data_IF_076255917973
#
_entry.id   IF_076255917973
#
_cell.length_a   1.000
_cell.length_b   1.000
_cell.length_c   1.000
_cell.angle_alpha   90.00
_cell.angle_beta   90.00
_cell.angle_gamma   90.00
#
_symmetry.space_group_name_H-M   'P 1'
#
loop_
_entity.id
_entity.type
_entity.pdbx_description
1 polymer ?
#
# COMPACT_ATOMS: atom_id res chain seq x y z
N UNK A 1 -15.76 1.19 -8.88
CA UNK A 1 -16.28 0.25 -8.93
C UNK A 1 -17.81 0.56 -9.05
N UNK A 2 -18.23 1.84 -9.10
CA UNK A 2 -19.52 2.12 -10.22
C UNK A 2 -19.97 1.19 -11.44
N UNK A 3 -19.10 0.81 -12.28
CA UNK A 3 -19.42 0.51 -13.37
C UNK A 3 -19.65 -1.26 -13.15
N UNK A 4 -18.35 -2.13 -11.97
CA UNK A 4 -18.70 -3.25 -11.71
C UNK A 4 -20.61 -3.13 -10.92
N UNK A 5 -20.42 -2.68 -9.80
CA UNK A 5 -21.72 -2.86 -8.88
C UNK A 5 -22.91 -2.59 -10.73
N UNK A 6 -22.85 -1.73 -11.09
CA UNK A 6 -23.95 -1.60 -12.14
C UNK A 6 -24.14 -2.95 -13.10
N UNK A 7 -23.02 -3.35 -13.48
CA UNK A 7 -22.62 -4.83 -13.86
C UNK A 7 -23.29 -6.06 -13.30
N UNK A 8 -22.85 -5.73 -12.06
CA UNK A 8 -23.23 -7.06 -10.54
C UNK A 8 -25.07 -6.89 -11.31
N UNK A 9 -25.64 -5.42 -11.02
CA UNK A 9 -27.07 -5.22 -10.69
C UNK A 9 -27.50 -5.86 -11.49
N UNK A 10 -27.42 -5.31 -13.64
CA UNK A 10 -28.03 -6.13 -14.46
C UNK A 10 -27.99 -7.58 -14.95
N UNK A 11 -27.10 -8.01 -13.73
CA UNK A 11 -26.54 -9.51 -14.96
C UNK A 11 -27.44 -10.28 -13.66
N UNK A 12 -27.81 -10.08 -12.41
CA UNK A 12 -28.11 -10.53 -11.34
C UNK A 12 -29.35 -10.44 -10.54
N UNK A 13 -30.28 -9.50 -11.48
CA UNK A 13 -31.40 -8.80 -11.01
C UNK A 13 -31.14 -7.91 -9.39
N UNK A 14 -30.19 -7.15 -9.50
CA UNK A 14 -30.29 -6.36 -8.02
C UNK A 14 -30.21 -6.92 -6.80
N UNK A 15 -29.26 -8.12 -6.50
CA UNK A 15 -29.15 -8.39 -5.17
C UNK A 15 -28.60 -7.51 -4.66
N UNK A 16 -28.96 -8.10 -3.20
CA UNK A 16 -28.16 -6.91 -1.56
C UNK A 16 -26.82 -7.46 -1.96
N UNK A 17 -25.67 -5.93 -2.29
CA UNK A 17 -24.18 -6.14 -2.38
C UNK A 17 -23.85 -5.73 -1.13
N UNK A 18 -22.80 -6.82 -0.35
CA UNK A 18 -21.70 -6.46 0.53
C UNK A 18 -20.30 -6.45 -0.08
N UNK A 19 -20.05 -5.13 0.25
CA UNK A 19 -18.18 -4.84 -0.09
C UNK A 19 -17.95 -5.02 1.12
N UNK A 20 -17.27 -6.42 0.57
CA UNK A 20 -16.74 -7.05 1.99
C UNK A 20 -14.87 -6.28 2.05
N UNK A 21 -14.87 -6.38 0.91
CA UNK A 21 -12.83 -5.83 1.45
C UNK A 21 -13.21 -4.76 0.06
N UNK A 22 -12.53 -3.58 0.45
CA UNK A 22 -11.77 -2.74 -0.09
C UNK A 22 -10.40 -2.11 -0.17
N UNK A 23 -9.59 -1.56 -0.55
CA UNK A 23 -8.41 -1.23 0.15
C UNK A 23 -7.40 -0.87 -1.09
N UNK A 24 -5.81 0.08 -0.98
CA UNK A 24 -4.83 -0.14 -1.18
C UNK A 24 -3.88 -0.43 -0.48
N UNK A 25 -2.95 -0.88 -1.22
CA UNK A 25 -1.40 -1.17 -0.43
C UNK A 25 -0.19 0.01 -0.25
N UNK A 26 0.59 0.22 0.49
CA UNK A 26 2.04 1.13 0.19
C UNK A 26 2.88 0.08 0.53
N UNK A 27 4.20 0.45 0.98
CA UNK A 27 5.27 0.43 1.25
C UNK A 27 5.35 0.39 2.95
N UNK A 28 4.14 1.45 3.18
CA UNK A 28 4.44 1.57 5.10
C UNK A 28 4.30 3.03 5.06
N UNK A 29 4.75 3.63 6.62
CA UNK A 29 4.53 4.79 6.64
C UNK A 29 3.14 5.33 6.84
N UNK A 30 2.97 6.55 7.98
CA UNK A 30 1.83 6.77 8.83
C UNK A 30 1.02 7.88 7.78
N UNK A 31 1.99 8.72 7.04
CA UNK A 31 1.41 9.72 6.27
C UNK A 31 1.13 9.15 4.71
N UNK A 32 -0.37 8.34 4.42
CA UNK A 32 -0.73 7.78 3.47
C UNK A 32 -1.96 8.52 2.61
N UNK A 33 -1.13 9.74 2.02
CA UNK A 33 -2.16 10.27 1.15
C UNK A 33 -2.88 9.54 -0.09
N UNK A 34 -2.04 8.76 -0.85
CA UNK A 34 -2.66 7.95 -1.78
C UNK A 34 -3.46 7.26 -1.09
N UNK A 35 -3.87 6.48 -0.02
CA UNK A 35 -4.34 6.05 0.64
C UNK A 35 -6.00 6.38 0.47
N UNK A 36 -5.77 8.02 1.21
CA UNK A 36 -6.90 8.83 1.69
C UNK A 36 -7.53 9.06 -0.12
N UNK A 37 -7.07 9.20 -1.16
CA UNK A 37 -7.46 9.49 -2.14
C UNK A 37 -8.03 8.76 -2.90
N UNK A 38 -7.63 7.12 -2.68
CA UNK A 38 -8.07 6.02 -2.95
C UNK A 38 -9.48 5.78 -1.99
N UNK A 39 -9.76 5.78 -0.97
CA UNK A 39 -10.96 5.60 -0.20
C UNK A 39 -11.71 6.61 -0.55
N UNK A 40 -11.24 8.12 -0.53
CA UNK A 40 -12.55 9.03 -1.30
C UNK A 40 -12.93 8.30 -2.66
N UNK A 41 -12.19 8.34 -3.75
CA UNK A 41 -12.75 8.06 -4.74
C UNK A 41 -13.67 6.71 -4.76
N UNK A 42 -13.59 5.51 -4.59
CA UNK A 42 -13.97 4.38 -4.38
C UNK A 42 -15.04 4.57 -3.51
N UNK A 43 -15.23 5.34 -2.33
CA UNK A 43 -16.89 5.20 -2.02
C UNK A 43 -17.72 6.45 -2.69
N UNK A 44 -17.10 7.29 -3.19
CA UNK A 44 -18.04 8.08 -3.96
C UNK A 44 -18.20 7.22 -5.36
N UNK A 45 -17.30 6.10 -5.98
CA UNK A 45 -18.21 5.58 -7.08
C UNK A 45 -18.81 4.19 -6.28
N UNK A 46 -19.13 4.41 -5.01
CA UNK A 46 -20.04 3.10 -4.59
C UNK A 46 -21.46 4.37 -4.19
N UNK A 47 -21.02 5.23 -3.84
CA UNK A 47 -22.23 6.29 -3.86
C UNK A 47 -23.22 6.43 -5.19
N UNK A 48 -22.53 6.84 -6.06
CA UNK A 48 -22.75 6.96 -7.86
C UNK A 48 -23.72 5.40 -7.78
N UNK A 49 -23.32 4.34 -7.59
CA UNK A 49 -23.77 3.24 -8.11
C UNK A 49 -24.99 3.29 -7.58
N UNK A 50 -25.14 3.35 -6.09
CA UNK A 50 -26.22 3.40 -5.38
C UNK A 50 -27.36 4.57 -5.75
N UNK A 51 -26.76 5.72 -6.42
CA UNK A 51 -27.31 6.60 -6.85
C UNK A 51 -28.38 5.80 -7.92
N UNK A 52 -27.34 5.18 -9.41
CA UNK A 52 -27.73 4.59 -10.36
C UNK A 52 -28.99 3.30 -9.88
N UNK A 53 -29.17 3.11 -8.55
CA UNK A 53 -30.19 2.04 -8.22
C UNK A 53 -29.37 0.88 -7.65
N UNK A 54 -27.96 0.61 -7.85
CA UNK A 54 -27.22 -0.95 -6.90
C UNK A 54 -28.04 -0.47 -5.54
N UNK A 55 -28.46 -2.00 -4.80
CA UNK A 55 -28.82 -2.52 -3.96
C UNK A 55 -27.09 -2.86 -2.91
N UNK A 56 -26.51 -1.43 -3.09
CA UNK A 56 -25.24 -1.76 -2.04
C UNK A 56 -25.38 -1.43 -0.83
N UNK A 57 -25.46 -2.46 0.73
CA UNK A 57 -25.92 -2.49 2.09
C UNK A 57 -24.78 -2.80 3.02
N UNK A 58 -23.49 -2.86 2.49
CA UNK A 58 -22.40 -2.55 3.58
C UNK A 58 -20.81 -2.78 2.30
N UNK A 59 -19.91 -1.97 3.21
CA UNK A 59 -18.61 -1.68 2.13
C UNK A 59 -17.74 -1.67 4.02
N UNK A 60 -17.23 -2.89 4.01
CA UNK A 60 -15.71 -2.87 5.09
C UNK A 60 -14.50 -2.54 4.14
N UNK A 61 -13.61 -1.38 4.88
CA UNK A 61 -12.38 -1.45 4.29
C UNK A 61 -11.38 -2.63 4.34
N UNK A 62 -10.69 -2.47 3.19
CA UNK A 62 -9.48 -3.70 4.07
C UNK A 62 -8.48 -2.60 3.69
N UNK A 63 -7.25 -2.92 5.52
CA UNK A 63 -7.75 -3.40 6.35
C UNK A 63 -7.78 -2.68 7.61
N UNK A 64 -8.27 -2.78 9.01
CA UNK A 64 -8.15 -2.62 9.71
C UNK A 64 -6.86 -1.88 10.69
N UNK A 65 -5.60 -2.93 10.11
CA UNK A 65 -4.28 -2.66 10.46
C UNK A 65 -3.43 -3.21 9.83
N UNK A 66 -2.20 -3.04 9.56
CA UNK A 66 -1.09 -3.72 8.43
C UNK A 66 -1.08 -5.46 8.87
N UNK A 67 -0.99 -6.06 8.29
CA UNK A 67 -1.09 -7.25 8.51
C UNK A 67 -0.24 -8.37 7.43
N UNK A 68 -0.22 -9.67 7.84
CA UNK A 68 0.64 -10.37 6.50
C UNK A 68 0.24 -10.56 5.01
N UNK A 69 0.40 -10.23 4.84
CA UNK A 69 0.16 -9.90 3.06
C UNK A 69 0.46 -11.29 2.32
N UNK A 70 0.21 -12.68 2.31
CA UNK A 70 0.22 -13.81 1.47
C UNK A 70 1.97 -13.54 1.16
N UNK A 71 2.20 -13.87 -0.18
CA UNK A 71 3.04 -13.71 -1.05
C UNK A 71 4.41 -12.38 -0.66
N UNK A 72 3.32 -11.61 -0.45
CA UNK A 72 4.08 -10.34 -0.02
C UNK A 72 4.76 -10.20 1.15
N UNK A 73 4.15 -11.00 2.04
CA UNK A 73 4.72 -10.88 3.60
C UNK A 73 4.48 -9.68 4.45
N UNK A 74 5.37 -9.18 4.87
CA UNK A 74 5.12 -7.38 5.52
C UNK A 74 6.01 -6.71 4.54
N UNK A 75 5.49 -6.76 3.44
CA UNK A 75 6.79 -5.77 2.80
C UNK A 75 5.06 -4.85 2.00
N UNK A 76 3.71 -5.24 1.67
CA UNK A 76 2.59 -4.33 1.62
C UNK A 76 1.85 -3.89 2.85
N UNK A 77 1.34 -3.03 2.34
CA UNK A 77 0.79 -2.36 4.12
C UNK A 77 -0.78 -1.75 3.28
N UNK A 78 -2.01 -2.17 4.03
CA UNK A 78 -3.11 -2.43 3.73
C UNK A 78 -3.76 -1.14 4.44
N UNK A 79 -3.52 -1.59 5.94
CA UNK A 79 -4.10 -1.37 7.05
C UNK A 79 -4.26 0.31 6.83
N UNK A 80 -5.01 0.48 7.50
CA UNK A 80 -5.66 2.26 8.33
C UNK A 80 -4.55 2.29 9.34
N UNK A 81 -4.03 1.66 10.22
CA UNK A 81 -3.35 1.50 11.30
C UNK A 81 -2.08 1.02 11.01
N UNK A 82 -0.75 1.76 11.61
CA UNK A 82 -0.12 0.72 10.91
C UNK A 82 0.39 0.03 12.19
N UNK A 83 1.08 -1.02 11.93
CA UNK A 83 1.54 -1.92 13.22
C UNK A 83 3.32 -2.28 13.24
N UNK A 84 4.02 -2.04 14.47
CA UNK A 84 5.10 -2.52 14.46
C UNK A 84 5.25 -3.43 14.68
N UNK A 85 5.51 -4.43 13.67
CA UNK A 85 6.11 -5.89 13.33
C UNK A 85 7.57 -6.63 14.33
N UNK A 86 8.41 -5.56 14.74
CA UNK A 86 9.65 -5.79 15.61
C UNK A 86 9.26 -5.23 16.45
N UNK A 87 8.40 -4.48 17.15
CA UNK A 87 7.57 -4.65 18.69
C UNK A 87 7.01 -6.32 18.93
N UNK A 88 7.29 -6.03 20.37
CA UNK A 88 6.44 -7.70 20.61
C UNK A 88 4.94 -7.21 21.38
N UNK A 89 5.14 -5.92 21.44
CA UNK A 89 3.70 -5.03 21.83
C UNK A 89 2.89 -4.86 20.40
N UNK A 90 3.08 -5.15 19.50
CA UNK A 90 2.60 -4.98 17.98
C UNK A 90 2.07 -3.73 17.90
N UNK A 91 2.33 -2.39 18.43
CA UNK A 91 2.03 -1.19 18.48
C UNK A 91 1.16 -0.83 17.50
N UNK A 92 -0.01 -0.48 17.14
CA UNK A 92 -1.19 -0.17 16.10
C UNK A 92 -0.95 1.88 16.55
N UNK A 93 -0.64 2.29 15.37
CA UNK A 93 -0.50 3.85 14.87
C UNK A 93 -1.29 4.39 14.49
N UNK A 94 -2.41 5.13 14.19
CA UNK A 94 -3.00 5.17 13.32
C UNK A 94 -2.18 6.17 12.06
N UNK A 95 -2.63 5.85 10.73
CA UNK A 95 -2.42 6.74 9.84
C UNK A 95 -3.07 8.45 9.32
N UNK A 96 -2.95 8.75 8.58
CA UNK A 96 -3.63 9.96 8.07
C UNK A 96 -5.51 9.17 7.71
N UNK A 97 -5.30 8.04 7.11
CA UNK A 97 -6.38 7.88 6.30
C UNK A 97 -7.35 7.00 7.44
N UNK A 98 -6.76 7.00 8.55
CA UNK A 98 -7.67 6.21 9.13
C UNK A 98 -8.60 7.57 9.81
N UNK A 99 -7.91 8.73 10.22
CA UNK A 99 -8.41 9.88 10.84
C UNK A 99 -9.38 10.32 9.81
N UNK A 100 -9.52 10.33 8.48
CA UNK A 100 -10.44 10.59 7.10
C UNK A 100 -11.22 9.37 7.42
N UNK A 101 -11.24 8.41 7.03
CA UNK A 101 -11.79 7.68 7.40
C UNK A 101 -12.97 7.53 8.43
N UNK A 102 -12.38 8.02 9.56
CA UNK A 102 -13.11 8.13 10.59
C UNK A 102 -14.12 9.08 10.59
N UNK A 103 -13.72 10.19 10.31
CA UNK A 103 -14.48 11.64 10.18
C UNK A 103 -15.76 10.82 8.72
N UNK A 104 -15.20 10.44 7.62
CA UNK A 104 -16.15 9.89 6.87
C UNK A 104 -17.43 9.13 7.72
N UNK A 105 -16.78 8.03 8.23
CA UNK A 105 -18.23 7.23 9.10
C UNK A 105 -18.79 8.32 10.63
N UNK A 106 -18.18 9.25 10.99
CA UNK A 106 -18.42 10.10 12.05
C UNK A 106 -19.62 10.73 11.11
N UNK A 107 -19.16 11.55 9.77
CA UNK A 107 -20.49 12.50 9.44
C UNK A 107 -21.10 12.19 8.25
N UNK A 108 -20.72 10.74 7.80
CA UNK A 108 -21.51 10.42 6.90
C UNK A 108 -21.29 10.78 5.72
N UNK A 109 -20.07 11.60 5.69
CA UNK A 109 -19.83 12.66 3.72
C UNK A 109 -18.06 12.38 3.90
N UNK A 110 -18.01 12.53 2.65
CA UNK A 110 -16.90 12.44 1.91
C UNK A 110 -16.44 13.74 1.53
N UNK A 111 -14.89 14.43 2.55
CA UNK A 111 -14.76 15.63 2.54
C UNK A 111 -13.21 15.63 1.76
N UNK A 112 -13.19 16.47 0.55
CA UNK A 112 -11.85 15.82 0.00
C UNK A 112 -10.79 17.28 0.60
N UNK A 113 -11.39 18.17 1.02
CA UNK A 113 -10.11 18.92 1.83
C UNK A 113 -9.26 18.61 3.17
N UNK A 114 -10.34 17.78 4.16
CA UNK A 114 -10.17 17.09 5.10
C UNK A 114 -8.50 16.41 5.12
N UNK A 115 -7.52 16.91 5.44
CA UNK A 115 -6.33 15.89 4.87
C UNK A 115 -5.38 16.14 6.54
N UNK A 116 -5.89 15.23 7.76
CA UNK A 116 -5.17 15.48 8.61
C UNK A 116 -3.84 14.97 8.63
N UNK A 117 -2.61 15.69 9.18
CA UNK A 117 -1.41 15.05 9.63
C UNK A 117 -1.82 13.53 10.61
N UNK A 118 -0.94 12.85 10.24
CA UNK A 118 -0.56 11.64 11.44
C UNK A 118 -0.60 11.84 12.79
N UNK A 119 -0.70 11.41 13.62
CA UNK A 119 -0.11 11.51 15.06
C UNK A 119 1.05 11.40 15.18
N UNK A 120 1.36 10.30 14.85
CA UNK A 120 2.79 10.11 15.01
C UNK A 120 3.28 9.69 13.36
N UNK A 121 4.59 10.76 12.93
CA UNK A 121 5.47 10.61 11.95
C UNK A 121 6.00 9.60 11.75
N UNK A 122 5.61 8.70 11.14
CA UNK A 122 6.75 7.19 10.66
C UNK A 122 6.56 7.52 8.74
N UNK A 123 8.22 7.11 8.52
CA UNK A 123 8.60 7.00 7.35
C UNK A 123 8.33 6.28 6.63
N UNK A 124 8.20 5.86 5.58
CA UNK A 124 8.37 4.40 4.53
C UNK A 124 9.59 3.52 5.10
N UNK A 125 10.00 2.64 4.54
CA UNK A 125 11.30 2.44 4.65
C UNK A 125 11.65 2.64 3.19
N UNK A 126 12.89 2.82 3.31
CA UNK A 126 13.80 3.28 2.03
C UNK A 126 13.05 2.31 1.23
N UNK A 127 13.09 2.97 -0.45
CA UNK A 127 13.21 1.98 -1.78
C UNK A 127 14.43 0.91 -1.39
N UNK A 128 14.04 -0.50 -1.60
CA UNK A 128 15.18 -1.11 -2.06
C UNK A 128 15.83 -1.02 -3.23
N UNK A 129 17.32 -0.07 -2.23
CA UNK A 129 18.22 -0.14 -3.46
C UNK A 129 18.96 -1.63 -3.95
N UNK A 130 18.46 -1.79 -5.34
CA UNK A 130 19.51 -2.95 -5.87
C UNK A 130 20.91 -2.40 -6.10
N UNK A 131 21.78 -2.79 -4.98
CA UNK A 131 23.20 -2.36 -4.97
C UNK A 131 23.62 -3.34 -6.14
N UNK A 132 23.28 -2.87 -7.62
CA UNK A 132 24.36 -3.58 -8.45
C UNK A 132 25.62 -3.27 -8.36
N UNK A 133 26.44 -2.81 -7.28
CA UNK A 133 27.69 -2.62 -7.34
C UNK A 133 28.21 -3.40 -6.46
N UNK A 134 28.49 -4.79 -6.92
CA UNK A 134 29.82 -5.78 -6.22
C UNK A 134 31.03 -5.08 -6.78
N UNK A 135 31.10 -4.64 -5.12
CA UNK A 135 33.03 -4.31 -5.11
C UNK A 135 33.57 -5.60 -4.91
N UNK A 136 34.50 -5.20 -6.52
CA UNK A 136 35.26 -6.79 -6.23
C UNK A 136 36.61 -6.28 -5.24
N UNK A 137 36.68 -7.20 -4.47
CA UNK A 137 37.87 -7.47 -3.30
C UNK A 137 39.26 -6.88 -4.27
N UNK A 138 40.01 -6.04 -3.49
CA UNK A 138 41.22 -5.28 -4.35
C UNK A 138 42.10 -6.60 -4.41
N UNK A 139 42.30 -7.57 -4.08
CA UNK A 139 42.78 -8.94 -4.11
C UNK A 139 42.89 -9.22 -5.80
N UNK A 140 41.49 -9.17 -6.24
CA UNK A 140 41.06 -10.09 -7.95
C UNK A 140 41.38 -9.39 -8.48
N UNK A 141 41.95 -7.60 -8.60
CA UNK A 141 42.13 -6.87 -9.49
C UNK A 141 43.76 -6.87 -9.61
N UNK A 142 44.60 -7.21 -8.40
CA UNK A 142 46.11 -7.53 -8.49
C UNK A 142 45.86 -8.79 -9.18
N UNK A 143 45.82 -9.55 -9.44
CA UNK A 143 45.63 -11.19 -9.50
C UNK A 143 45.42 -11.10 -11.23
N UNK A 144 44.28 -10.28 -12.36
CA UNK A 144 44.41 -9.95 -13.30
C UNK A 144 45.15 -8.95 -13.78
N UNK A 145 45.74 -8.08 -13.12
CA UNK A 145 46.99 -7.73 -13.79
C UNK A 145 48.20 -8.04 -13.95
N UNK A 146 48.59 -9.17 -13.23
CA UNK A 146 49.67 -9.91 -13.29
C UNK A 146 49.32 -10.83 -14.07
N UNK A 147 48.24 -11.69 -14.58
CA UNK A 147 48.31 -12.25 -15.19
C UNK A 147 48.37 -11.66 -17.10
N UNK A 148 47.73 -10.46 -17.39
CA UNK A 148 47.88 -9.46 -18.31
C UNK A 148 49.20 -9.51 -18.54
N UNK A 149 50.32 -9.32 -17.22
CA UNK A 149 51.53 -8.49 -17.25
C UNK A 149 52.39 -9.80 -17.84
N UNK A 150 52.21 -10.54 -17.13
CA UNK A 150 53.04 -12.14 -17.50
C UNK A 150 52.31 -12.13 -19.02
N UNK A 151 51.19 -12.16 -18.86
CA UNK A 151 50.91 -13.02 -20.82
C UNK A 151 51.35 -11.87 -21.97
N UNK A 152 51.90 -10.70 -21.22
CA UNK A 152 52.76 -9.25 -22.57
C UNK A 152 54.10 -9.76 -22.55
N UNK A 153 54.64 -10.43 -21.14
CA UNK A 153 56.30 -10.74 -20.93
C UNK A 153 56.78 -12.01 -22.03
N UNK A 154 55.43 -12.83 -21.66
CA UNK A 154 55.79 -14.55 -22.08
C UNK A 154 55.24 -14.87 -23.30
N UNK A 155 54.63 -13.73 -24.01
CA UNK A 155 54.33 -13.73 -25.29
C UNK A 155 55.25 -12.95 -26.49
N UNK A 156 56.98 -12.72 -26.27
CA UNK A 156 57.81 -12.19 -27.03
C UNK A 156 58.62 -13.17 -27.49
#
# INVERSE_FOLDING_TARGET
MNKLLNWIRKEYNNPPVYVTENGVSDRGGTNDVKRIDYFNSYLEAVLDAIEDGCNVQMYIAWSLMDSYEWKAGFTEKFGLYHVDFTSPNRTRTPKASAKVYANIVKTHRIDWSYRPAPEKMIKPPAPYRSDSSVRLPVTYLFVAALAIVLKLVYSS
#
